data_IF_027483588922
#
_entry.id   IF_027483588922
#
_cell.length_a   1.000
_cell.length_b   1.000
_cell.length_c   1.000
_cell.angle_alpha   90.00
_cell.angle_beta   90.00
_cell.angle_gamma   90.00
#
_symmetry.space_group_name_H-M   'P 1'
#
loop_
_entity.id
_entity.type
_entity.pdbx_description
1 polymer ?
#
# COMPACT_ATOMS: atom_id res chain seq x y z
N UNK A 1 -33.73 -55.18 -4.02
CA UNK A 1 -34.35 -53.55 -3.88
C UNK A 1 -32.73 -53.13 -3.41
N UNK A 2 -32.36 -52.54 -3.41
CA UNK A 2 -32.04 -51.01 -3.37
C UNK A 2 -32.69 -50.10 -1.97
N UNK A 3 -31.98 -49.41 -1.37
CA UNK A 3 -31.72 -48.32 -1.70
C UNK A 3 -30.57 -47.57 -0.28
N UNK A 4 -29.21 -47.26 -1.19
CA UNK A 4 -28.40 -46.10 -0.91
C UNK A 4 -28.08 -45.77 0.95
N UNK A 5 -26.64 -45.26 0.83
CA UNK A 5 -25.78 -44.92 1.54
C UNK A 5 -25.95 -43.14 1.46
N UNK A 6 -26.39 -42.48 1.98
CA UNK A 6 -25.79 -40.96 2.32
C UNK A 6 -24.95 -40.46 3.03
N UNK A 7 -23.72 -40.55 2.25
CA UNK A 7 -22.29 -39.77 2.98
C UNK A 7 -22.71 -38.62 2.42
N UNK A 8 -23.59 -37.41 3.76
CA UNK A 8 -23.31 -35.88 3.44
C UNK A 8 -22.05 -35.73 3.22
N UNK A 9 -21.64 -35.27 2.09
CA UNK A 9 -20.18 -34.56 1.87
C UNK A 9 -20.49 -33.23 1.16
N UNK A 10 -20.66 -32.18 2.80
CA UNK A 10 -20.71 -30.84 2.53
C UNK A 10 -19.43 -30.54 1.85
N UNK A 11 -19.91 -30.08 0.44
CA UNK A 11 -19.15 -29.78 -0.70
C UNK A 11 -18.07 -28.21 -0.35
N UNK A 12 -16.94 -28.56 -0.03
CA UNK A 12 -16.37 -27.27 0.42
C UNK A 12 -15.83 -26.96 -1.09
N UNK A 13 -17.00 -26.28 -1.94
CA UNK A 13 -16.65 -25.33 -3.00
C UNK A 13 -15.08 -24.84 -2.69
N UNK A 14 -13.94 -25.33 -2.84
CA UNK A 14 -12.85 -24.52 -3.77
C UNK A 14 -13.12 -24.05 -4.68
N UNK A 15 -13.44 -22.39 -4.23
CA UNK A 15 -13.54 -21.26 -5.28
C UNK A 15 -11.08 -21.80 -5.32
N UNK A 16 -10.49 -22.78 -5.53
CA UNK A 16 -8.94 -21.99 -5.98
C UNK A 16 -9.69 -21.53 -7.85
N UNK A 17 -10.01 -20.36 -7.64
CA UNK A 17 -9.60 -19.19 -8.59
C UNK A 17 -8.45 -18.85 -9.37
N UNK A 18 -8.03 -19.91 -9.93
CA UNK A 18 -6.94 -19.37 -10.76
C UNK A 18 -5.98 -18.72 -10.47
N UNK A 19 -4.77 -18.85 -10.46
CA UNK A 19 -3.32 -18.89 -10.53
C UNK A 19 -3.97 -17.40 -12.44
N UNK A 20 -3.75 -16.28 -11.75
CA UNK A 20 -3.60 -15.36 -13.20
C UNK A 20 -2.55 -15.83 -13.81
N UNK A 21 -2.55 -15.96 -14.93
CA UNK A 21 -2.00 -15.86 -15.90
C UNK A 21 -1.51 -14.77 -15.53
N UNK A 22 0.50 -14.27 -16.31
CA UNK A 22 1.31 -13.47 -16.46
C UNK A 22 0.40 -12.71 -17.52
N UNK A 23 -1.07 -12.23 -17.39
CA UNK A 23 -1.55 -11.81 -18.22
C UNK A 23 -1.17 -10.03 -17.70
N UNK A 24 -0.33 -9.56 -18.67
CA UNK A 24 -0.38 -8.24 -19.18
C UNK A 24 -1.41 -6.94 -19.17
N UNK A 25 -2.24 -7.56 -17.86
CA UNK A 25 -3.90 -6.33 -17.07
C UNK A 25 -3.68 -5.99 -15.56
N UNK A 26 -2.40 -6.29 -15.53
CA UNK A 26 -1.72 -5.12 -14.58
C UNK A 26 -1.79 -4.43 -15.90
N UNK A 27 -2.37 -3.40 -16.22
CA UNK A 27 -2.34 -2.19 -17.44
C UNK A 27 -1.54 -1.43 -16.48
N UNK A 28 -0.09 -1.95 -17.64
CA UNK A 28 0.28 -0.30 -16.98
C UNK A 28 -0.88 0.66 -17.85
N UNK A 29 -1.41 0.81 -16.62
CA UNK A 29 -2.03 2.50 -16.51
C UNK A 29 -1.06 3.25 -16.39
N UNK A 30 -0.61 3.68 -17.90
CA UNK A 30 -0.16 4.86 -17.78
C UNK A 30 -0.75 5.66 -17.61
N UNK A 31 -0.92 6.33 -16.09
CA UNK A 31 -1.47 7.81 -16.41
C UNK A 31 -0.58 8.30 -17.21
N UNK A 32 -0.96 9.20 -17.85
CA UNK A 32 -0.48 9.70 -19.06
C UNK A 32 -0.21 11.19 -18.18
N UNK A 33 0.51 11.23 -17.39
CA UNK A 33 0.79 12.50 -15.97
C UNK A 33 -0.06 12.19 -15.05
N UNK A 34 0.30 12.17 -13.95
CA UNK A 34 -0.90 12.84 -12.51
C UNK A 34 -0.09 14.06 -12.75
N UNK A 35 -1.24 14.95 -13.64
CA UNK A 35 -1.42 16.68 -13.57
C UNK A 35 -2.24 17.35 -12.99
N UNK A 36 -3.23 16.67 -12.35
CA UNK A 36 -4.30 17.27 -12.07
C UNK A 36 -4.71 16.49 -10.54
N UNK A 37 -5.50 17.34 -9.17
CA UNK A 37 -5.83 16.47 -8.25
C UNK A 37 -6.51 15.91 -8.37
N UNK A 38 -7.65 15.89 -9.21
CA UNK A 38 -8.48 14.47 -9.49
C UNK A 38 -7.90 13.45 -10.18
N UNK A 39 -6.71 13.42 -11.18
CA UNK A 39 -5.73 11.91 -11.53
C UNK A 39 -5.03 11.98 -10.14
N UNK A 40 -4.60 12.77 -9.59
CA UNK A 40 -4.14 12.54 -8.32
C UNK A 40 -4.44 11.80 -7.38
N UNK A 41 -5.83 12.18 -7.08
CA UNK A 41 -7.05 11.57 -6.14
C UNK A 41 -6.99 10.04 -6.54
N UNK A 42 -7.15 9.55 -7.85
CA UNK A 42 -7.35 8.39 -8.29
C UNK A 42 -6.50 7.48 -8.49
N UNK A 43 -5.42 8.35 -8.36
CA UNK A 43 -3.76 7.55 -7.79
C UNK A 43 -3.55 6.68 -6.71
N UNK A 44 -3.73 7.81 -5.78
CA UNK A 44 -3.85 7.56 -4.41
C UNK A 44 -5.00 6.53 -4.47
N UNK A 45 -6.60 6.18 -4.65
CA UNK A 45 -7.44 5.31 -4.41
C UNK A 45 -6.73 4.11 -5.21
N UNK A 46 -6.57 4.03 -6.32
CA UNK A 46 -5.65 2.61 -6.84
C UNK A 46 -4.97 2.25 -5.87
N UNK A 47 -3.52 3.24 -5.24
CA UNK A 47 -2.48 2.68 -4.58
C UNK A 47 -2.86 2.10 -3.34
N UNK A 48 -4.42 2.71 -2.64
CA UNK A 48 -4.92 2.45 -1.59
C UNK A 48 -5.76 0.84 -1.86
N UNK A 49 -6.25 0.92 -2.97
CA UNK A 49 -7.12 -0.48 -3.12
C UNK A 49 -5.96 -1.95 -3.09
N UNK A 50 -4.62 -1.24 -4.01
CA UNK A 50 -3.96 -2.12 -4.30
C UNK A 50 -2.75 -2.72 -2.43
N UNK A 51 -2.54 -1.93 -2.04
CA UNK A 51 -1.87 -1.77 -0.79
C UNK A 51 -2.86 -2.90 0.39
N UNK A 52 -4.41 -2.65 0.02
CA UNK A 52 -5.03 -2.97 1.03
C UNK A 52 -5.61 -4.88 0.05
N UNK A 53 -5.10 -4.91 -0.41
CA UNK A 53 -5.60 -5.98 -1.79
C UNK A 53 -4.00 -7.13 -1.10
N UNK A 54 -3.26 -6.57 -1.15
CA UNK A 54 -1.90 -7.03 -0.36
C UNK A 54 -2.05 -7.71 0.54
N UNK A 55 -2.32 -6.55 2.01
CA UNK A 55 -2.70 -6.75 2.96
C UNK A 55 -4.12 -7.87 3.61
N UNK A 56 -4.47 -7.91 2.42
CA UNK A 56 -5.93 -8.90 2.47
C UNK A 56 -5.19 -10.34 2.37
N UNK A 57 -5.00 -10.49 1.38
CA UNK A 57 -4.29 -12.13 0.61
C UNK A 57 -3.14 -12.28 1.67
N UNK A 58 -2.47 -11.60 2.57
CA UNK A 58 -1.39 -11.69 3.35
C UNK A 58 -2.37 -12.61 4.56
N UNK A 59 -3.01 -11.18 5.02
CA UNK A 59 -3.84 -11.66 6.65
C UNK A 59 -4.50 -12.72 6.61
N UNK A 60 -4.91 -13.37 5.70
CA UNK A 60 -6.26 -14.48 5.23
C UNK A 60 -4.88 -15.73 5.05
N UNK A 61 -3.52 -15.77 5.02
CA UNK A 61 -2.89 -16.90 5.03
C UNK A 61 -2.80 -17.71 4.09
N UNK A 62 -3.52 -17.59 2.59
CA UNK A 62 -3.73 -17.36 1.83
C UNK A 62 -2.55 -17.82 0.63
N UNK A 63 -1.23 -16.62 0.99
CA UNK A 63 0.00 -16.92 0.49
C UNK A 63 1.46 -16.76 1.37
N UNK A 64 1.68 -17.76 0.76
CA UNK A 64 3.09 -18.33 1.26
C UNK A 64 4.37 -17.24 0.90
N UNK A 65 5.17 -16.94 1.88
CA UNK A 65 6.69 -16.22 2.06
C UNK A 65 6.83 -15.64 0.17
N UNK A 66 7.73 -17.04 -0.14
CA UNK A 66 7.82 -16.65 -1.91
C UNK A 66 6.62 -16.27 -2.74
N UNK A 67 5.65 -16.63 -2.56
CA UNK A 67 4.10 -15.69 -3.55
C UNK A 67 3.93 -14.15 -2.97
N UNK A 68 4.30 -13.88 -1.73
CA UNK A 68 4.26 -12.70 -0.67
C UNK A 68 5.25 -11.96 -1.71
N UNK A 69 6.41 -12.56 -1.65
CA UNK A 69 7.76 -11.54 -1.90
C UNK A 69 7.54 -11.44 -3.83
N UNK A 70 6.91 -11.89 -4.50
CA UNK A 70 6.88 -11.34 -6.41
C UNK A 70 5.89 -10.78 -5.99
N UNK A 71 4.80 -10.98 -4.93
CA UNK A 71 3.52 -9.63 -5.00
C UNK A 71 4.30 -8.20 -4.58
N UNK A 72 4.84 -8.83 -3.50
CA UNK A 72 5.50 -7.45 -3.45
C UNK A 72 6.50 -6.71 -3.91
N UNK A 73 7.69 -7.55 -4.76
CA UNK A 73 8.34 -6.58 -5.75
C UNK A 73 7.38 -5.97 -6.92
N UNK A 74 6.42 -6.92 -7.47
CA UNK A 74 5.67 -6.18 -8.51
C UNK A 74 4.90 -4.57 -8.32
N UNK A 75 4.38 -5.13 -7.19
CA UNK A 75 3.62 -3.90 -6.55
C UNK A 75 4.71 -2.19 -6.42
N UNK A 76 5.56 -3.00 -5.36
CA UNK A 76 6.50 -2.06 -5.44
C UNK A 76 7.34 -1.22 -6.86
N UNK A 77 7.27 -1.81 -7.86
CA UNK A 77 7.58 -1.05 -9.01
C UNK A 77 6.50 0.02 -9.60
N UNK A 78 5.21 -1.03 -9.01
CA UNK A 78 3.97 0.31 -9.33
C UNK A 78 3.61 1.16 -8.97
N UNK A 79 4.10 1.08 -7.67
CA UNK A 79 3.47 2.09 -6.61
C UNK A 79 4.87 3.27 -6.50
N UNK A 80 5.91 2.69 -6.58
CA UNK A 80 7.17 3.81 -7.24
C UNK A 80 6.62 4.99 -8.30
N UNK A 81 6.37 4.10 -9.33
CA UNK A 81 5.60 4.69 -10.30
C UNK A 81 4.60 5.94 -9.71
N UNK A 82 3.68 5.41 -9.38
CA UNK A 82 2.77 5.82 -9.05
C UNK A 82 2.95 7.60 -8.20
N UNK A 83 3.47 7.11 -7.11
CA UNK A 83 4.36 8.03 -6.31
C UNK A 83 4.88 8.94 -7.09
N UNK A 84 5.73 8.40 -7.51
CA UNK A 84 6.60 9.83 -8.43
C UNK A 84 5.90 10.61 -9.41
N UNK A 85 4.98 9.85 -9.95
CA UNK A 85 3.92 11.04 -10.74
C UNK A 85 2.85 11.67 -10.24
N UNK A 86 2.41 11.50 -8.86
CA UNK A 86 1.68 12.23 -7.73
C UNK A 86 2.75 13.14 -7.25
N UNK A 87 3.74 13.01 -6.94
CA UNK A 87 5.02 14.30 -6.76
C UNK A 87 5.14 14.87 -7.65
N UNK A 88 5.14 14.70 -8.64
CA UNK A 88 5.39 15.42 -9.40
C UNK A 88 3.99 16.35 -10.37
N UNK A 89 3.13 16.10 -9.50
CA UNK A 89 1.95 17.03 -9.46
C UNK A 89 2.38 18.51 -8.76
N UNK A 90 3.39 19.40 -9.09
CA UNK A 90 3.17 20.48 -8.31
C UNK A 90 1.93 21.01 -8.17
N UNK A 91 1.02 21.30 -8.92
CA UNK A 91 -0.53 22.00 -8.65
C UNK A 91 -1.20 21.45 -7.77
N UNK A 92 -1.50 20.09 -7.61
CA UNK A 92 -1.81 19.05 -6.55
C UNK A 92 -1.75 19.82 -5.19
N UNK A 93 -0.54 20.19 -4.81
CA UNK A 93 -0.16 20.80 -2.99
C UNK A 93 -0.15 22.07 -3.24
N UNK A 94 -1.02 22.85 -4.07
CA UNK A 94 -1.25 24.07 -3.60
C UNK A 94 -2.08 24.07 -2.49
N UNK A 95 -2.35 25.08 -1.73
CA UNK A 95 -3.22 25.59 -0.51
C UNK A 95 -4.52 25.31 -1.03
N UNK A 96 -4.88 25.68 -1.87
CA UNK A 96 -6.85 25.92 -2.01
C UNK A 96 -7.01 24.48 -2.50
N UNK A 97 -5.96 23.05 -2.72
CA UNK A 97 -6.40 22.12 -3.19
C UNK A 97 -6.15 20.72 -2.78
N UNK A 98 -5.11 21.26 -1.54
CA UNK A 98 -4.28 20.33 -1.08
C UNK A 98 -4.92 19.28 0.08
N UNK A 99 -5.79 19.98 0.85
CA UNK A 99 -7.12 19.47 1.23
C UNK A 99 -8.04 18.36 1.24
N UNK A 100 -8.59 18.55 -0.32
CA UNK A 100 -9.00 17.02 -1.14
C UNK A 100 -8.12 16.08 -1.01
N UNK A 101 -6.67 16.47 -1.54
CA UNK A 101 -5.53 15.34 -1.51
C UNK A 101 -5.40 14.88 -0.20
N UNK A 102 -5.57 15.64 0.98
CA UNK A 102 -4.87 15.11 2.01
C UNK A 102 -5.90 13.67 2.72
N UNK A 103 -6.94 13.56 2.19
CA UNK A 103 -7.90 12.57 2.75
C UNK A 103 -7.06 11.50 2.00
N UNK A 104 -7.17 11.23 0.81
CA UNK A 104 -6.59 10.09 0.11
C UNK A 104 -5.14 9.70 0.40
N UNK A 105 -4.36 10.81 0.63
CA UNK A 105 -2.99 10.17 1.45
C UNK A 105 -2.83 9.52 2.51
N UNK A 106 -4.12 10.03 3.64
CA UNK A 106 -4.26 9.60 4.91
C UNK A 106 -5.12 7.98 4.63
N UNK A 107 -5.85 7.96 3.75
CA UNK A 107 -6.20 6.30 3.56
C UNK A 107 -4.92 5.97 3.09
N UNK A 108 -4.12 6.15 2.37
CA UNK A 108 -3.04 5.37 1.44
C UNK A 108 -2.18 5.30 2.71
N UNK A 109 -1.60 6.01 3.48
CA UNK A 109 -0.82 5.77 4.87
C UNK A 109 -1.28 4.79 5.79
N UNK A 110 -2.29 4.80 5.89
CA UNK A 110 -3.50 3.99 6.81
C UNK A 110 -3.56 2.69 5.98
N UNK A 111 -3.36 2.19 5.11
CA UNK A 111 -3.10 0.85 4.67
C UNK A 111 -1.70 0.47 4.51
N UNK A 112 -1.24 1.43 4.09
CA UNK A 112 0.47 1.17 4.40
C UNK A 112 0.73 0.59 5.90
N UNK A 113 0.44 1.27 7.37
CA UNK A 113 0.63 1.07 8.65
C UNK A 113 -0.10 -0.29 8.77
N UNK A 114 -1.32 -0.46 8.36
CA UNK A 114 -1.55 -1.85 8.50
C UNK A 114 -1.05 -2.90 7.37
N UNK A 115 -0.41 -2.57 6.36
CA UNK A 115 0.48 -3.96 5.74
C UNK A 115 1.16 -4.20 6.39
N UNK A 116 2.35 -3.14 7.07
CA UNK A 116 3.52 -2.90 7.58
C UNK A 116 3.05 -4.19 8.42
N UNK A 117 2.56 -3.72 9.74
CA UNK A 117 1.85 -4.57 11.17
C UNK A 117 1.28 -6.01 10.48
N UNK A 118 0.41 -6.16 9.57
CA UNK A 118 -0.21 -7.78 9.04
C UNK A 118 1.22 -8.42 9.01
N UNK A 119 2.16 -7.77 7.81
CA UNK A 119 3.43 -8.84 7.86
C UNK A 119 4.33 -9.18 8.53
N UNK A 120 4.16 -8.59 10.23
CA UNK A 120 5.09 -8.78 11.02
C UNK A 120 3.67 -9.50 11.99
N UNK A 121 2.67 -9.83 12.06
CA UNK A 121 1.65 -10.29 12.74
C UNK A 121 1.73 -12.17 11.45
N UNK A 122 1.83 -11.90 10.66
CA UNK A 122 2.04 -13.27 9.63
C UNK A 122 3.02 -13.85 9.73
N UNK A 123 4.49 -12.97 9.39
CA UNK A 123 5.80 -13.54 8.91
C UNK A 123 6.37 -13.43 10.38
N UNK A 124 6.30 -12.92 11.47
CA UNK A 124 7.16 -12.78 12.34
C UNK A 124 8.52 -11.69 12.27
N UNK A 125 9.36 -11.98 12.34
CA UNK A 125 11.08 -11.26 12.15
C UNK A 125 11.03 -12.22 10.55
N UNK A 126 10.38 -12.60 9.67
CA UNK A 126 10.48 -12.63 8.69
C UNK A 126 10.45 -11.60 7.40
N UNK A 127 9.39 -10.76 8.31
CA UNK A 127 8.56 -9.98 7.63
C UNK A 127 9.52 -8.64 7.04
N UNK A 128 10.37 -8.47 7.92
CA UNK A 128 11.43 -7.57 7.50
C UNK A 128 11.98 -7.66 6.35
N UNK A 129 12.60 -8.75 5.75
CA UNK A 129 12.57 -9.22 4.44
C UNK A 129 12.09 -8.84 3.04
N UNK A 130 10.49 -9.03 3.60
CA UNK A 130 9.45 -9.15 2.37
C UNK A 130 9.25 -7.72 2.19
N UNK A 131 9.76 -6.67 3.41
CA UNK A 131 9.29 -5.16 3.82
C UNK A 131 10.17 -4.27 3.12
N UNK A 132 11.68 -5.46 2.36
CA UNK A 132 12.80 -4.66 2.22
C UNK A 132 12.50 -4.70 0.58
N UNK A 133 11.27 -5.31 0.01
CA UNK A 133 11.07 -5.47 -1.65
C UNK A 133 10.22 -3.96 -1.84
N UNK A 134 9.95 -3.10 -0.57
CA UNK A 134 9.35 -1.97 -0.37
C UNK A 134 10.08 -0.75 -0.43
N UNK A 135 11.44 -0.94 -0.12
CA UNK A 135 12.68 -0.05 -0.10
C UNK A 135 12.60 1.17 -1.07
N UNK A 136 12.07 0.85 -2.58
CA UNK A 136 12.14 2.06 -3.32
C UNK A 136 10.87 3.42 -2.88
N UNK A 137 9.94 3.05 -1.91
CA UNK A 137 8.73 3.87 -1.74
C UNK A 137 9.39 4.82 -0.83
N UNK A 138 10.04 4.05 -0.22
CA UNK A 138 11.25 5.09 1.49
C UNK A 138 11.16 7.05 0.60
N UNK A 139 12.32 6.82 -0.36
CA UNK A 139 11.81 8.41 -0.81
C UNK A 139 10.77 9.15 -0.98
N UNK A 140 10.20 8.45 -2.07
CA UNK A 140 8.61 9.09 -2.46
C UNK A 140 7.72 9.53 -1.80
N UNK A 141 7.79 8.24 -0.73
CA UNK A 141 6.87 8.74 0.87
C UNK A 141 7.51 9.63 1.51
N UNK A 142 8.66 10.02 1.85
CA UNK A 142 9.44 10.90 2.15
C UNK A 142 9.36 12.53 1.86
N UNK A 143 9.44 12.17 0.07
CA UNK A 143 9.01 13.55 -0.59
C UNK A 143 7.61 14.05 -0.38
N UNK A 144 6.57 12.98 -0.96
CA UNK A 144 5.19 13.31 -0.73
C UNK A 144 4.69 13.80 0.72
N UNK A 145 5.20 13.32 1.66
CA UNK A 145 4.88 14.10 2.79
C UNK A 145 5.82 15.57 2.97
N UNK A 146 6.96 15.76 2.59
CA UNK A 146 7.42 16.88 2.31
C UNK A 146 6.72 17.73 1.47
N UNK A 147 5.84 17.50 0.50
CA UNK A 147 5.01 18.62 -0.38
C UNK A 147 3.79 18.87 0.45
N UNK A 148 3.53 17.88 1.36
CA UNK A 148 2.13 18.04 2.07
C UNK A 148 2.37 19.29 2.96
N UNK A 149 3.59 19.04 3.73
CA UNK A 149 4.30 20.13 5.06
C UNK A 149 4.49 21.49 4.32
N UNK A 150 5.43 21.23 3.45
CA UNK A 150 5.57 23.11 2.67
C UNK A 150 4.75 23.60 2.40
N UNK A 151 3.26 22.72 2.11
CA UNK A 151 2.35 23.56 1.83
C UNK A 151 0.75 23.77 2.74
N UNK A 152 1.41 23.59 4.12
CA UNK A 152 0.89 23.82 5.45
C UNK A 152 -0.12 22.55 6.05
N UNK A 153 0.47 21.37 5.55
CA UNK A 153 -0.79 20.34 5.88
C UNK A 153 0.44 19.47 6.78
N UNK A 154 -0.20 19.40 8.30
CA UNK A 154 -0.05 19.17 9.33
C UNK A 154 -0.40 17.72 9.31
N UNK A 155 1.47 16.90 9.60
CA UNK A 155 1.38 15.26 9.15
C UNK A 155 0.42 14.53 10.22
N UNK A 156 0.21 15.00 11.12
CA UNK A 156 -0.66 14.45 12.06
C UNK A 156 -1.95 14.10 11.57
N UNK A 157 -2.73 15.00 10.70
CA UNK A 157 -3.70 14.54 9.82
C UNK A 157 -3.75 13.67 8.53
N UNK A 158 -2.40 13.44 8.48
CA UNK A 158 -1.96 12.27 7.24
C UNK A 158 -1.75 10.66 8.02
N UNK A 159 -0.67 10.73 8.73
CA UNK A 159 -0.15 9.76 9.42
C UNK A 159 -0.75 9.11 10.62
N UNK A 160 -1.37 7.91 10.42
CA UNK A 160 -1.81 6.70 11.49
C UNK A 160 -0.92 6.80 12.97
N UNK A 161 -1.69 6.71 14.43
CA UNK A 161 -0.82 6.92 15.05
C UNK A 161 0.37 5.74 15.38
N UNK A 162 0.28 4.94 14.84
CA UNK A 162 1.22 3.59 15.04
C UNK A 162 2.62 4.20 13.73
N UNK A 163 2.23 4.92 12.54
CA UNK A 163 3.14 5.03 11.78
C UNK A 163 4.89 5.34 11.50
N UNK A 164 5.07 6.15 12.64
CA UNK A 164 6.66 6.08 12.95
C UNK A 164 7.05 4.88 13.40
N UNK A 165 6.05 4.14 14.41
CA UNK A 165 6.82 2.57 14.55
C UNK A 165 7.23 1.60 13.64
N UNK A 166 5.79 1.80 12.73
CA UNK A 166 5.80 0.81 11.79
C UNK A 166 6.67 0.93 10.73
N UNK A 167 7.05 1.99 10.20
CA UNK A 167 7.71 2.69 9.04
C UNK A 167 9.25 2.32 9.21
N UNK A 168 9.52 2.66 10.44
CA UNK A 168 10.86 2.31 11.54
C UNK A 168 11.32 0.81 11.14
N UNK A 169 10.21 -0.19 11.81
CA UNK A 169 10.57 -1.35 11.46
C UNK A 169 10.06 -2.33 10.28
N UNK A 170 9.56 -1.59 8.78
CA UNK A 170 9.51 -1.94 7.64
C UNK A 170 11.29 -1.25 7.14
N UNK A 171 11.78 -0.57 7.87
CA UNK A 171 13.25 -0.43 7.49
C UNK A 171 12.99 1.01 6.12
N UNK A 172 12.08 1.95 6.42
CA UNK A 172 12.01 2.98 5.95
C UNK A 172 12.86 4.46 6.46
N UNK A 173 14.03 4.50 6.97
CA UNK A 173 14.73 5.41 7.49
C UNK A 173 14.51 7.31 6.89
N UNK A 174 14.02 6.60 5.61
CA UNK A 174 13.68 8.51 5.11
C UNK A 174 12.64 9.13 5.57
N UNK A 175 11.51 8.40 5.68
CA UNK A 175 10.31 8.42 5.51
C UNK A 175 9.88 8.46 7.27
N UNK A 176 10.81 7.43 7.92
CA UNK A 176 10.66 7.61 9.68
C UNK A 176 11.37 8.63 10.31
N UNK A 177 12.63 9.59 9.54
CA UNK A 177 13.43 10.58 10.35
C UNK A 177 12.81 11.86 9.88
N UNK A 178 12.02 11.95 8.26
CA UNK A 178 11.23 12.99 8.33
C UNK A 178 9.78 13.53 9.32
N UNK A 179 9.19 12.05 9.03
CA UNK A 179 7.98 12.14 9.68
C UNK A 179 8.19 12.02 11.40
N UNK A 180 8.92 11.71 11.69
CA UNK A 180 9.26 11.72 13.59
C UNK A 180 9.55 13.27 14.15
N UNK A 181 9.98 14.03 13.35
CA UNK A 181 9.56 15.68 13.45
C UNK A 181 8.68 16.18 13.77
N UNK A 182 7.83 15.96 13.46
CA UNK A 182 6.51 16.41 13.22
C UNK A 182 5.63 15.42 14.68
N UNK A 183 6.24 14.79 15.01
CA UNK A 183 5.47 13.87 16.91
C UNK A 183 6.15 13.65 17.48
N UNK A 184 7.36 14.59 17.82
CA UNK A 184 7.99 14.80 19.13
C UNK A 184 7.55 15.85 19.61
N UNK A 185 6.99 15.19 20.72
CA UNK A 185 6.33 15.95 21.55
C UNK A 185 7.75 17.13 22.40
#
# INVERSE_FOLDING_TARGET
MLALKAISVLSIAAAFVTAHPPDNQLVARGFNGVTTTETATQSYQSLTTEIRTLRVNIATGKVEEEVAITQFKSFSYEATSTMTSINGCSLCYHPTRVSSLTQYAKQTYVEFDLLFETCYQVYGERASRLLTHLSPLDSQCQRNLSLFSENGVHLQHILPPNFIRNVNRAGWPETHRYASRFFVN
#
